data_IF_334185278538
#
_entry.id   IF_334185278538
#
_cell.length_a   1.000
_cell.length_b   1.000
_cell.length_c   1.000
_cell.angle_alpha   90.00
_cell.angle_beta   90.00
_cell.angle_gamma   90.00
#
_symmetry.space_group_name_H-M   'P 1'
#
loop_
_entity.id
_entity.type
_entity.pdbx_description
1 polymer ?
#
# COMPACT_ATOMS: atom_id res chain seq x y z
N UNK A 1 -0.78 -9.98 20.41
CA UNK A 1 -2.25 -9.98 20.21
C UNK A 1 -3.34 -9.40 20.57
N UNK A 2 -3.16 -9.37 22.15
CA UNK A 2 -4.96 -9.17 23.27
C UNK A 2 -5.13 -7.68 23.09
N UNK A 3 -3.83 -6.63 22.03
CA UNK A 3 -4.41 -5.43 22.59
C UNK A 3 -5.59 -5.49 21.00
N UNK A 4 -5.23 -6.36 19.73
CA UNK A 4 -6.27 -6.02 18.70
C UNK A 4 -7.65 -6.79 19.23
N UNK A 5 -7.65 -7.39 19.77
CA UNK A 5 -9.03 -7.76 20.68
C UNK A 5 -9.99 -6.40 21.31
N UNK A 6 -9.24 -5.64 21.85
CA UNK A 6 -10.11 -4.12 22.37
C UNK A 6 -10.05 -3.09 21.84
N UNK A 7 -11.18 -3.50 20.76
CA UNK A 7 -11.74 -2.56 19.64
C UNK A 7 -12.98 -2.12 20.16
N UNK A 8 -13.84 -2.43 20.74
CA UNK A 8 -15.29 -2.77 20.97
C UNK A 8 -15.98 -1.15 21.85
N UNK A 9 -14.78 -1.28 22.90
CA UNK A 9 -15.63 -0.11 23.98
C UNK A 9 -15.05 1.16 23.39
N UNK A 10 -14.56 1.56 22.56
CA UNK A 10 -14.10 3.09 22.07
C UNK A 10 -14.78 3.27 20.90
N UNK A 11 -14.90 4.33 20.07
CA UNK A 11 -14.66 4.62 19.09
C UNK A 11 -14.10 5.75 19.05
N UNK A 12 -13.71 6.27 17.32
CA UNK A 12 -12.85 7.08 16.95
C UNK A 12 -13.48 8.29 16.56
N UNK A 13 -13.44 9.68 16.91
CA UNK A 13 -14.40 10.86 17.13
C UNK A 13 -14.42 11.15 15.18
N UNK A 14 -15.27 12.20 14.74
CA UNK A 14 -15.66 12.34 13.73
C UNK A 14 -14.72 12.95 12.72
N UNK A 15 -13.45 13.71 13.60
CA UNK A 15 -11.95 14.29 13.15
C UNK A 15 -10.92 13.09 13.29
N UNK A 16 -10.90 12.25 14.20
CA UNK A 16 -10.04 11.61 13.88
C UNK A 16 -10.44 10.45 12.90
N UNK A 17 -11.29 10.01 12.82
CA UNK A 17 -11.56 9.49 11.36
C UNK A 17 -11.21 10.29 9.91
N UNK A 18 -11.60 11.69 9.80
CA UNK A 18 -11.59 12.22 8.50
C UNK A 18 -10.12 12.24 8.87
N UNK A 19 -8.79 12.49 9.71
CA UNK A 19 -7.76 12.65 9.38
C UNK A 19 -6.82 11.03 8.76
N UNK A 20 -7.42 10.02 9.41
CA UNK A 20 -7.04 8.96 8.57
C UNK A 20 -7.34 9.03 7.14
N UNK A 21 -8.38 9.06 7.16
CA UNK A 21 -9.05 9.23 5.50
C UNK A 21 -8.44 10.11 4.71
N UNK A 22 -7.22 10.79 5.08
CA UNK A 22 -6.38 11.83 4.55
C UNK A 22 -5.09 11.35 4.35
N UNK A 23 -4.63 10.18 5.22
CA UNK A 23 -3.81 9.26 4.72
C UNK A 23 -3.07 9.19 3.42
N UNK A 24 -2.04 9.27 2.93
CA UNK A 24 -1.82 8.34 1.59
C UNK A 24 -1.53 6.98 1.68
N UNK A 25 -2.33 6.36 0.55
CA UNK A 25 -3.00 4.98 0.41
C UNK A 25 -1.70 4.32 -0.56
N UNK A 26 -1.52 3.07 -0.08
CA UNK A 26 -0.58 2.69 -1.48
C UNK A 26 -0.45 0.97 -0.77
N UNK A 27 -0.81 0.20 -2.20
CA UNK A 27 -1.11 -1.28 -1.84
C UNK A 27 0.06 -2.34 -1.39
N UNK A 28 -0.50 -3.15 -0.87
CA UNK A 28 0.55 -4.21 -0.08
C UNK A 28 0.80 -4.87 -1.00
N UNK A 29 1.75 -6.06 -0.61
CA UNK A 29 2.67 -7.76 -0.97
C UNK A 29 1.65 -7.85 -2.64
N UNK A 30 2.71 -7.35 -3.74
CA UNK A 30 2.60 -7.81 -4.99
C UNK A 30 3.62 -8.27 -5.64
N UNK A 31 4.70 -8.27 -4.98
CA UNK A 31 6.37 -8.74 -5.56
C UNK A 31 6.44 -10.28 -5.76
N UNK A 32 5.12 -10.91 -5.20
CA UNK A 32 5.86 -12.37 -5.53
C UNK A 32 4.40 -13.24 -6.59
N UNK A 33 3.48 -12.22 -6.61
CA UNK A 33 2.87 -12.36 -7.63
C UNK A 33 2.72 -12.59 -8.96
N UNK A 34 3.47 -11.20 -9.07
CA UNK A 34 4.01 -10.66 -10.85
C UNK A 34 4.96 -11.09 -10.73
N UNK A 35 5.13 -11.60 -12.51
CA UNK A 35 5.96 -12.06 -12.82
C UNK A 35 5.95 -12.42 -14.84
N UNK A 36 7.05 -11.94 -16.05
CA UNK A 36 6.97 -12.31 -16.64
C UNK A 36 6.66 -13.69 -17.08
N UNK A 37 6.94 -14.84 -16.57
CA UNK A 37 6.47 -16.30 -17.03
C UNK A 37 5.08 -16.33 -15.94
N UNK A 38 4.37 -15.65 -14.73
CA UNK A 38 3.54 -15.53 -14.16
C UNK A 38 2.51 -15.67 -14.82
N UNK A 39 1.12 -15.82 -13.74
CA UNK A 39 -0.20 -14.98 -14.56
C UNK A 39 -0.77 -14.28 -14.63
N UNK A 40 0.25 -13.24 -13.29
CA UNK A 40 0.02 -11.40 -13.92
C UNK A 40 1.59 -11.13 -14.26
N UNK A 41 1.57 -10.22 -15.21
CA UNK A 41 2.81 -9.64 -15.64
C UNK A 41 3.18 -8.46 -15.35
N UNK A 42 1.98 -7.67 -14.68
CA UNK A 42 1.87 -6.34 -14.02
C UNK A 42 1.14 -5.82 -12.41
N UNK A 43 1.20 -5.21 -12.14
CA UNK A 43 0.79 -4.85 -10.72
C UNK A 43 -1.11 -4.07 -11.40
N UNK A 44 -1.17 -4.05 -11.95
CA UNK A 44 -2.17 -3.81 -12.11
C UNK A 44 -3.23 -4.55 -12.87
N UNK A 45 -2.07 -5.95 -13.27
CA UNK A 45 -3.01 -6.77 -13.60
C UNK A 45 -3.58 -7.69 -12.34
N UNK A 46 -2.82 -7.76 -11.58
CA UNK A 46 -2.92 -8.46 -10.30
C UNK A 46 -4.16 -7.64 -9.87
N UNK A 47 -4.39 -6.75 -9.50
CA UNK A 47 -5.39 -5.46 -8.88
C UNK A 47 -6.33 -5.64 -9.47
N UNK A 48 -6.46 -5.88 -10.59
CA UNK A 48 -7.93 -5.73 -12.08
C UNK A 48 -7.79 -4.14 -11.60
N UNK A 49 -6.65 -3.53 -12.22
CA UNK A 49 -6.87 -2.38 -11.98
C UNK A 49 -7.14 -1.43 -11.27
N UNK A 50 -7.50 -1.79 -10.14
CA UNK A 50 -7.85 -0.88 -8.58
C UNK A 50 -6.64 -0.50 -7.79
N UNK A 51 -5.69 0.03 -8.25
CA UNK A 51 -4.43 0.77 -7.71
C UNK A 51 -4.91 2.09 -8.03
N UNK A 52 -4.51 2.42 -6.46
CA UNK A 52 -5.14 3.74 -5.59
C UNK A 52 -3.82 4.98 -6.29
N UNK A 53 -4.47 5.90 -6.51
CA UNK A 53 -3.40 6.87 -7.78
C UNK A 53 -2.21 7.04 -6.97
N UNK A 54 -1.70 6.98 -6.32
CA UNK A 54 -0.57 7.13 -5.61
C UNK A 54 0.73 6.30 -6.06
N UNK A 55 1.20 6.79 -6.72
CA UNK A 55 2.36 6.42 -7.89
C UNK A 55 3.24 5.91 -6.59
N UNK A 56 3.75 5.35 -6.28
CA UNK A 56 5.10 4.73 -5.76
C UNK A 56 6.27 5.23 -6.29
N UNK A 57 6.40 5.08 -7.65
CA UNK A 57 7.32 6.21 -8.51
C UNK A 57 8.12 7.32 -7.77
N UNK A 58 7.36 8.11 -7.00
CA UNK A 58 7.91 9.13 -6.95
C UNK A 58 8.34 9.70 -5.96
N UNK A 59 8.08 8.78 -4.50
CA UNK A 59 8.49 8.92 -3.09
C UNK A 59 9.66 8.36 -3.08
N UNK A 60 9.63 6.87 -3.84
CA UNK A 60 11.18 6.32 -3.77
C UNK A 60 12.53 6.85 -3.72
N UNK A 61 12.23 8.08 -4.93
CA UNK A 61 13.62 8.70 -5.55
C UNK A 61 13.41 10.10 -4.64
N UNK A 62 12.30 10.69 -4.21
CA UNK A 62 12.36 11.59 -2.93
C UNK A 62 12.97 11.10 -1.89
N UNK A 63 13.46 10.08 -1.27
CA UNK A 63 13.97 10.03 -0.21
C UNK A 63 15.47 9.25 -0.42
N UNK A 64 15.52 9.53 -1.66
CA UNK A 64 16.96 8.86 -1.91
C UNK A 64 17.36 6.94 -2.06
N UNK A 65 16.32 6.76 -1.35
CA UNK A 65 16.78 5.07 -1.55
C UNK A 65 16.80 4.42 -3.39
N UNK A 66 17.95 4.06 -3.62
CA UNK A 66 17.86 3.32 -4.47
C UNK A 66 16.64 1.95 -4.41
N UNK A 67 16.29 1.91 -5.56
CA UNK A 67 14.96 1.02 -5.99
C UNK A 67 15.63 -0.17 -6.42
N UNK A 68 17.19 0.01 -6.83
CA UNK A 68 17.26 -1.44 -7.27
C UNK A 68 19.09 -1.32 -7.39
N UNK A 69 19.12 -2.32 -5.88
CA UNK A 69 20.83 -2.02 -5.50
C UNK A 69 21.36 -3.20 -6.10
N UNK A 70 21.30 -3.69 -7.29
CA UNK A 70 21.90 -4.60 -7.98
C UNK A 70 22.11 -4.20 -9.35
N UNK A 71 23.45 -3.23 -9.64
CA UNK A 71 24.27 -3.61 -11.28
C UNK A 71 26.03 -3.77 -10.64
#
# INVERSE_FOLDING_TARGET
>A
MRENLDIFDWELTADARHKIGTLPEFRGTYDFFVHDSGPYKTVEEFWDNEITDAQPNQSVTALGLDPNPSN
#
